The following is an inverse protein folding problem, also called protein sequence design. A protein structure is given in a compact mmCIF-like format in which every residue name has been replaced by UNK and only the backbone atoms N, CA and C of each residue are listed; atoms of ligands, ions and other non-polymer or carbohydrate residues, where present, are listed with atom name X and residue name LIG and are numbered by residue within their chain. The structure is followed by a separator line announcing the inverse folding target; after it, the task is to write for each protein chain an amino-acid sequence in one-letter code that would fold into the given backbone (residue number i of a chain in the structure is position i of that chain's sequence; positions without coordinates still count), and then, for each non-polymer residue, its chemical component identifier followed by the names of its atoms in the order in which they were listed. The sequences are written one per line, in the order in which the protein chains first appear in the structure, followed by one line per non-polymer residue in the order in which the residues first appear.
data_IF_437147960959
#
_entry.id   IF_437147960959
#
_cell.length_a   1.000
_cell.length_b   1.000
_cell.length_c   1.000
_cell.angle_alpha   90.00
_cell.angle_beta   90.00
_cell.angle_gamma   90.00
#
_symmetry.space_group_name_H-M   'P 1'
#
loop_
_entity.id
_entity.type
_entity.pdbx_description
1 polymer ?
#
# COMPACT_ATOMS: atom_id res chain seq x y z
N UNK A 1 -8.38 0.53 -1.47
CA UNK A 1 -8.64 1.69 -2.49
C UNK A 1 -7.92 2.86 -2.71
N UNK A 2 -7.45 3.12 -1.56
CA UNK A 2 -6.31 4.52 -1.50
C UNK A 2 -4.99 3.81 -2.16
N UNK A 3 -4.52 2.46 -1.48
CA UNK A 3 -3.23 2.21 -1.91
C UNK A 3 -3.62 1.72 -3.70
N UNK A 4 -4.69 1.69 -4.33
CA UNK A 4 -4.83 1.30 -5.60
C UNK A 4 -5.33 2.96 -6.29
N UNK A 5 -5.43 3.81 -5.95
CA UNK A 5 -5.44 4.97 -6.24
C UNK A 5 -3.61 5.55 -6.31
N UNK A 6 -3.23 5.46 -5.66
CA UNK A 6 -1.58 5.63 -5.61
C UNK A 6 -1.04 5.13 -6.63
N UNK A 7 -1.52 3.51 -6.35
CA UNK A 7 -1.09 2.93 -7.16
C UNK A 7 -1.13 3.59 -9.01
N UNK A 8 -2.38 3.60 -9.21
CA UNK A 8 -2.73 3.81 -10.54
C UNK A 8 -1.75 4.86 -10.66
N UNK A 9 -1.72 6.04 -10.49
CA UNK A 9 -0.67 7.39 -10.32
C UNK A 9 0.61 7.18 -10.49
N UNK A 10 1.26 6.01 -10.10
CA UNK A 10 2.66 6.06 -9.30
C UNK A 10 3.22 4.61 -9.75
N UNK A 11 2.32 3.40 -9.96
CA UNK A 11 3.04 2.44 -10.57
C UNK A 11 3.00 2.17 -11.71
N UNK A 12 4.35 1.91 -12.60
CA UNK A 12 4.29 1.84 -13.88
C UNK A 12 3.08 1.16 -14.51
N UNK A 13 2.78 1.47 -15.63
CA UNK A 13 1.36 1.19 -16.73
C UNK A 13 1.26 -0.24 -16.82
N UNK A 14 2.68 -0.82 -17.06
CA UNK A 14 3.01 -2.20 -17.43
C UNK A 14 3.12 -2.70 -16.12
N UNK A 15 3.20 -2.36 -15.41
CA UNK A 15 3.12 -3.19 -14.05
C UNK A 15 2.31 -4.51 -13.86
N UNK A 16 3.07 -6.09 -13.58
CA UNK A 16 1.95 -7.21 -13.82
C UNK A 16 2.68 -8.37 -13.10
N UNK A 17 3.94 -7.98 -11.65
CA UNK A 17 4.07 -8.85 -10.75
C UNK A 17 3.90 -7.51 -9.18
N UNK A 18 3.02 -8.45 -8.75
CA UNK A 18 2.83 -7.67 -7.21
C UNK A 18 3.20 -8.65 -5.90
N UNK A 19 4.11 -8.47 -5.03
CA UNK A 19 4.56 -8.60 -3.91
C UNK A 19 3.58 -8.24 -2.57
N UNK A 20 3.34 -9.10 -1.87
CA UNK A 20 2.84 -9.00 -0.97
C UNK A 20 3.30 -9.61 0.85
N UNK A 21 3.72 -8.38 1.13
CA UNK A 21 4.48 -8.80 2.51
C UNK A 21 3.77 -8.24 3.56
N UNK A 22 3.43 -9.49 4.47
CA UNK A 22 2.18 -9.34 5.46
C UNK A 22 1.15 -9.56 4.49
N UNK A 23 0.41 -11.47 5.03
CA UNK A 23 -0.70 -11.33 4.25
C UNK A 23 -2.00 -11.81 5.31
N UNK A 24 -1.81 -10.78 6.12
CA UNK A 24 -2.82 -10.11 7.05
C UNK A 24 -4.19 -9.85 6.46
N UNK A 25 -5.29 -9.35 6.85
CA UNK A 25 -6.89 -8.40 6.90
C UNK A 25 -6.18 -7.45 5.47
N UNK A 26 -5.13 -6.43 5.74
CA UNK A 26 -4.60 -5.66 5.18
C UNK A 26 -4.08 -6.01 3.82
N UNK A 27 -3.19 -6.90 3.63
CA UNK A 27 -2.52 -7.49 2.67
C UNK A 27 -3.06 -8.22 1.44
N UNK A 28 -4.58 -8.95 1.94
CA UNK A 28 -5.45 -9.13 1.36
C UNK A 28 -6.10 -7.56 0.09
N UNK A 29 -6.45 -6.86 0.56
CA UNK A 29 -7.23 -5.88 0.62
C UNK A 29 -6.47 -4.54 -0.17
N UNK A 30 -5.29 -4.63 0.49
CA UNK A 30 -4.08 -3.60 -0.51
C UNK A 30 -3.91 -4.91 -2.10
N UNK A 31 -3.72 -6.09 -1.87
CA UNK A 31 -3.65 -7.14 -3.30
C UNK A 31 -4.88 -6.89 -4.46
N UNK A 32 -6.18 -6.72 -3.86
CA UNK A 32 -7.42 -6.43 -4.29
C UNK A 32 -7.42 -5.06 -5.01
N UNK A 33 -6.94 -3.93 -4.15
CA UNK A 33 -6.97 -2.51 -4.73
C UNK A 33 -5.75 -2.33 -5.85
N UNK A 34 -4.97 -3.14 -5.71
CA UNK A 34 -3.86 -3.33 -6.87
C UNK A 34 -4.19 -3.71 -8.02
N UNK A 35 -5.17 -4.81 -7.66
CA UNK A 35 -5.40 -5.61 -9.40
C UNK A 35 -6.72 -4.67 -9.82
N UNK A 36 -7.34 -4.21 -9.36
CA UNK A 36 -8.47 -3.21 -9.22
C UNK A 36 -7.75 -2.22 -10.31
N UNK A 37 -6.57 -1.70 -10.57
CA UNK A 37 -6.24 -0.75 -11.44
C UNK A 37 -4.97 -1.30 -12.05
N UNK A 38 -4.37 -2.38 -12.03
CA UNK A 38 -3.41 -2.89 -12.76
C UNK A 38 -4.02 -4.32 -13.01
N UNK A 39 -3.11 -4.91 -14.37
CA UNK A 39 -3.24 -6.12 -14.92
C UNK A 39 -2.41 -7.17 -14.31
N UNK A 40 -2.73 -7.34 -12.82
CA UNK A 40 -1.54 -8.19 -12.63
C UNK A 40 -1.79 -9.49 -12.86
N UNK A 41 -0.32 -10.34 -12.98
CA UNK A 41 -0.28 -11.77 -13.48
C UNK A 41 0.20 -12.69 -12.70
N UNK A 42 0.80 -12.06 -11.81
CA UNK A 42 1.66 -12.83 -10.09
C UNK A 42 1.33 -12.37 -8.81
N UNK A 43 0.82 -12.80 -8.15
CA UNK A 43 0.66 -12.04 -6.92
C UNK A 43 2.03 -13.02 -5.45
N UNK A 44 2.96 -12.54 -5.59
CA UNK A 44 3.94 -13.09 -4.77
C UNK A 44 3.63 -12.91 -2.98
N UNK A 45 3.70 -13.84 -2.04
CA UNK A 45 3.12 -13.82 -1.08
C UNK A 45 4.26 -14.14 -0.15
N UNK A 46 4.33 -12.57 1.16
CA UNK A 46 5.86 -13.37 2.10
C UNK A 46 5.04 -12.87 3.72
N UNK A 47 4.61 -14.19 4.00
CA UNK A 47 4.37 -13.81 5.68
C UNK A 47 4.65 -15.35 6.56
N UNK A 48 5.19 -14.71 8.21
CA UNK A 48 5.73 -15.62 8.81
C UNK A 48 4.64 -16.96 9.01
N UNK A 49 3.25 -16.55 8.97
CA UNK A 49 2.46 -17.53 9.22
C UNK A 49 1.73 -18.16 7.82
N UNK A 50 2.56 -19.50 7.60
CA UNK A 50 2.24 -20.34 6.65
C UNK A 50 0.69 -20.55 6.33
N UNK A 51 -0.16 -20.60 7.28
CA UNK A 51 -1.83 -20.31 7.43
C UNK A 51 -2.21 -19.06 6.38
N UNK A 52 -1.66 -18.11 6.91
CA UNK A 52 -2.03 -16.65 6.58
C UNK A 52 -1.67 -16.42 4.78
N UNK A 53 -0.46 -17.63 4.76
CA UNK A 53 0.02 -17.58 2.86
C UNK A 53 -1.05 -18.50 2.19
N UNK A 54 -1.05 -19.82 3.15
CA UNK A 54 -2.06 -21.23 2.66
C UNK A 54 -3.25 -19.93 2.05
N UNK A 55 -4.03 -19.64 3.24
CA UNK A 55 -5.52 -19.02 2.89
C UNK A 55 -5.54 -17.61 2.07
N UNK A 56 -4.41 -16.88 1.72
CA UNK A 56 -4.59 -15.96 0.94
C UNK A 56 -4.89 -16.29 -0.41
N UNK A 57 -5.16 -16.78 -1.61
CA UNK A 57 -6.03 -17.19 -2.20
C UNK A 57 -7.38 -17.16 -2.08
N UNK A 58 -8.10 -18.20 -1.29
CA UNK A 58 -9.12 -17.95 -1.09
C UNK A 58 -10.48 -16.44 -0.26
N UNK A 59 -9.03 -15.88 0.59
CA UNK A 59 -10.07 -14.45 0.66
C UNK A 59 -9.50 -13.64 0.04
N UNK A 60 -8.75 -13.74 -0.98
CA UNK A 60 -8.47 -12.73 -2.01
C UNK A 60 -9.51 -12.60 -3.16
N UNK A 61 -10.23 -13.85 -3.57
CA UNK A 61 -11.51 -14.47 -3.99
C UNK A 61 -12.66 -14.39 -3.78
N UNK A 62 -12.97 -13.08 -2.37
CA UNK A 62 -13.93 -12.91 -2.23
C UNK A 62 -13.89 -11.54 -2.16
N UNK A 63 -13.12 -10.71 -2.19
CA UNK A 63 -13.04 -8.90 -3.03
C UNK A 63 -12.99 -9.21 -4.59
N UNK A 64 -12.02 -9.86 -5.58
CA UNK A 64 -12.03 -9.84 -6.48
C UNK A 64 -12.40 -11.44 -7.25
N UNK A 65 -14.41 -11.77 -7.80
CA UNK A 65 -14.25 -12.43 -8.66
C UNK A 65 -13.30 -12.95 -10.26
N UNK A 66 -13.20 -12.62 -10.48
CA UNK A 66 -12.19 -13.09 -11.93
C UNK A 66 -10.82 -12.43 -12.14
N UNK A 67 -9.49 -12.40 -10.85
CA UNK A 67 -8.33 -12.54 -11.12
C UNK A 67 -7.48 -13.22 -11.69
N UNK A 68 -6.62 -13.00 -12.55
CA UNK A 68 -6.20 -14.04 -13.46
C UNK A 68 -4.30 -13.92 -13.21
N UNK A 69 -4.81 -13.16 -11.86
CA UNK A 69 -3.13 -13.93 -11.48
C UNK A 69 -2.88 -14.98 -10.66
N UNK A 70 -1.73 -15.63 -11.00
CA UNK A 70 -1.30 -17.18 -10.23
C UNK A 70 -0.57 -16.27 -8.95
N UNK A 71 -1.03 -16.64 -7.94
CA UNK A 71 -0.95 -16.73 -6.44
C UNK A 71 0.07 -17.61 -5.79
N UNK A 72 1.58 -17.00 -5.34
CA UNK A 72 2.76 -18.41 -4.90
C UNK A 72 2.93 -18.03 -3.88
N UNK A 73 3.15 -18.34 -2.62
CA UNK A 73 4.09 -18.04 -1.63
C UNK A 73 5.18 -18.24 -1.23
N UNK A 74 5.89 -17.44 -0.88
CA UNK A 74 7.55 -17.49 -0.79
C UNK A 74 8.50 -17.13 0.37
N UNK A 75 9.36 -17.85 0.87
CA UNK A 75 9.77 -17.97 1.78
C UNK A 75 10.52 -16.62 2.47
N UNK A 76 11.33 -15.91 1.87
CA UNK A 76 11.80 -14.80 2.06
C UNK A 76 11.20 -13.27 1.24
N UNK A 77 11.57 -12.68 1.74
CA UNK A 77 11.19 -10.84 1.03
C UNK A 77 12.45 -11.13 -0.33
N UNK A 78 13.42 -11.90 0.03
CA UNK A 78 14.88 -11.77 -1.04
C UNK A 78 14.25 -12.62 -2.39
N UNK A 79 13.50 -13.51 -2.15
CA UNK A 79 13.40 -14.06 -3.04
C UNK A 79 11.82 -13.74 -3.95
N UNK A 80 11.11 -13.26 -3.00
CA UNK A 80 9.69 -12.24 -3.76
C UNK A 80 10.12 -11.32 -4.16
N UNK A 81 10.81 -10.33 -4.02
CA UNK A 81 11.22 -8.88 -4.50
C UNK A 81 12.09 -9.22 -5.53
N UNK A 82 12.45 -10.49 -6.14
CA UNK A 82 13.27 -10.54 -7.82
C UNK A 82 12.30 -9.74 -8.63
N UNK A 83 12.50 -9.24 -9.31
CA UNK A 83 11.79 -9.05 -10.60
C UNK A 83 10.12 -8.30 -10.25
N UNK A 84 9.94 -7.88 -8.96
CA UNK A 84 8.76 -7.07 -8.65
C UNK A 84 8.47 -5.85 -9.18
N UNK A 85 7.25 -5.49 -9.85
CA UNK A 85 6.91 -4.53 -10.26
C UNK A 85 6.01 -3.44 -9.22
N UNK A 86 5.57 -3.97 -8.10
CA UNK A 86 4.80 -3.49 -6.97
C UNK A 86 4.92 -4.31 -5.95
N UNK A 87 5.37 -3.65 -4.84
CA UNK A 87 5.42 -3.83 -3.45
C UNK A 87 4.02 -3.40 -2.58
N UNK A 88 3.39 -4.18 -1.57
CA UNK A 88 2.64 -4.14 -0.54
C UNK A 88 3.04 -4.33 0.69
N UNK A 89 3.50 -3.55 1.48
CA UNK A 89 3.66 -3.59 3.10
C UNK A 89 2.59 -3.71 4.07
N UNK A 90 2.40 -4.91 4.81
CA UNK A 90 1.09 -4.58 5.45
C UNK A 90 1.42 -5.43 6.84
N UNK A 91 2.67 -5.26 7.78
CA UNK A 91 3.37 -5.89 8.71
C UNK A 91 2.88 -4.97 9.82
N UNK A 92 3.73 -5.65 10.98
CA UNK A 92 4.04 -4.95 12.07
C UNK A 92 5.01 -5.07 12.43
N UNK A 93 6.17 -4.83 11.67
CA UNK A 93 7.15 -5.26 12.14
C UNK A 93 7.66 -3.73 12.53
N UNK A 94 8.69 -3.68 13.39
CA UNK A 94 9.71 -2.45 14.11
C UNK A 94 11.03 -2.08 13.41
N UNK A 95 11.71 -3.04 12.41
CA UNK A 95 12.53 -2.67 11.95
C UNK A 95 12.01 -3.47 10.28
N UNK A 96 12.84 -2.84 9.28
CA UNK A 96 13.08 -2.80 7.52
C UNK A 96 12.62 -4.53 7.87
N UNK A 97 12.17 -4.90 6.69
CA UNK A 97 11.80 -6.15 6.62
C UNK A 97 12.23 -6.86 5.17
N UNK A 98 12.97 -5.97 4.21
CA UNK A 98 13.79 -6.22 3.06
C UNK A 98 14.83 -5.23 2.91
N UNK A 99 15.97 -5.90 2.55
CA UNK A 99 17.35 -5.50 2.29
C UNK A 99 16.77 -4.24 0.95
N UNK A 100 17.24 -2.67 0.65
CA UNK A 100 17.17 -1.81 -0.16
C UNK A 100 17.67 -2.26 -1.59
N UNK A 101 18.88 -3.23 -1.58
CA UNK A 101 19.37 -3.61 -3.26
C UNK A 101 18.83 -5.15 -3.53
N UNK A 102 17.64 -5.28 -3.02
CA UNK A 102 16.27 -6.20 -3.16
C UNK A 102 15.52 -5.65 -4.61
N UNK A 103 15.56 -3.96 -3.87
CA UNK A 103 14.26 -2.88 -4.85
C UNK A 103 14.99 -2.66 -6.20
N UNK A 104 14.29 -3.59 -7.50
CA UNK A 104 14.70 -2.83 -8.55
C UNK A 104 14.48 -1.33 -9.05
N UNK A 105 15.15 -0.80 -9.78
CA UNK A 105 14.46 0.52 -10.51
C UNK A 105 13.33 0.60 -11.28
N UNK A 106 12.10 1.39 -11.26
CA UNK A 106 10.96 1.27 -11.31
C UNK A 106 10.09 0.73 -10.18
N UNK A 107 10.35 -0.14 -9.25
CA UNK A 107 9.14 -0.77 -8.42
C UNK A 107 8.41 0.41 -7.65
N UNK A 108 7.20 0.23 -7.50
CA UNK A 108 6.04 1.23 -6.93
C UNK A 108 5.96 0.37 -5.57
N UNK A 109 6.49 1.19 -4.42
CA UNK A 109 6.11 0.76 -3.17
C UNK A 109 4.41 1.22 -2.28
N UNK A 110 3.97 0.50 -2.14
CA UNK A 110 2.77 0.80 -0.60
C UNK A 110 2.94 0.60 0.55
N UNK A 111 3.30 1.05 1.85
CA UNK A 111 3.76 0.87 3.03
C UNK A 111 2.31 1.46 3.84
N UNK A 112 2.02 0.65 4.26
CA UNK A 112 0.47 0.77 5.49
C UNK A 112 0.97 0.07 6.44
N UNK A 113 1.88 -0.64 7.14
CA UNK A 113 1.74 -1.04 8.08
C UNK A 113 2.28 -0.47 9.09
N UNK A 114 3.52 0.12 8.83
CA UNK A 114 4.06 1.38 10.06
C UNK A 114 2.71 2.80 10.23
N UNK A 115 2.06 2.62 10.89
CA UNK A 115 1.18 3.51 11.53
C UNK A 115 1.58 3.99 12.61
N UNK A 116 2.43 3.86 13.93
CA UNK A 116 3.23 4.11 14.86
C UNK A 116 4.28 4.10 14.97
N UNK A 117 4.85 5.32 15.55
CA UNK A 117 6.65 6.13 14.88
C UNK A 117 7.43 4.95 15.52
N UNK A 118 7.24 3.90 16.06
CA UNK A 118 8.16 2.76 16.29
C UNK A 118 8.21 1.65 15.67
N UNK A 119 6.78 1.80 14.84
CA UNK A 119 6.92 0.71 13.31
C UNK A 119 7.87 1.19 12.17
N UNK A 120 8.77 0.22 11.73
CA UNK A 120 9.46 0.28 10.63
C UNK A 120 9.22 -1.06 9.56
N UNK A 121 8.95 -0.72 8.33
CA UNK A 121 8.87 -1.91 7.58
C UNK A 121 9.82 -1.49 5.91
N UNK A 122 10.10 -0.09 6.00
CA UNK A 122 10.72 0.19 4.93
C UNK A 122 11.98 0.33 5.01
N UNK A 123 13.12 0.09 4.43
CA UNK A 123 14.82 0.48 5.02
C UNK A 123 15.11 2.13 4.64
N UNK A 124 15.49 3.20 5.24
CA UNK A 124 16.12 3.89 5.21
C UNK A 124 16.81 4.69 3.98
N UNK A 125 17.31 3.81 3.23
CA UNK A 125 17.70 3.76 1.89
C UNK A 125 17.03 3.91 1.14
N UNK A 126 15.79 2.64 0.90
CA UNK A 126 14.64 2.78 0.18
C UNK A 126 13.82 4.20 0.03
N UNK A 127 13.51 4.46 1.62
CA UNK A 127 12.53 5.83 1.35
C UNK A 127 13.75 7.40 0.57
N UNK A 128 14.78 6.77 1.14
CA UNK A 128 15.60 8.07 0.43
C UNK A 128 15.97 8.95 -0.79
N UNK A 129 15.55 7.82 -1.37
CA UNK A 129 15.86 7.33 -3.04
C UNK A 129 14.80 7.57 -3.74
N UNK A 130 13.50 6.98 -2.72
CA UNK A 130 12.38 6.73 -3.15
C UNK A 130 11.35 8.05 -3.90
N UNK A 131 10.87 8.78 -4.75
CA UNK A 131 9.42 9.83 -4.56
C UNK A 131 8.33 9.23 -3.86
N UNK A 132 8.54 10.06 -2.87
CA UNK A 132 7.65 10.18 -1.57
C UNK A 132 5.84 10.50 -1.86
N UNK A 133 4.96 10.03 -1.88
CA UNK A 133 4.00 10.34 -1.63
C UNK A 133 2.52 9.98 -0.56
N UNK A 134 2.27 10.54 -0.05
CA UNK A 134 1.57 10.55 1.27
C UNK A 134 -0.05 10.82 1.39
N UNK A 135 -0.78 9.92 2.30
CA UNK A 135 -2.21 10.19 2.53
C UNK A 135 -2.51 11.41 2.72
N UNK A 136 -1.57 12.01 4.24
CA UNK A 136 -1.81 13.30 5.15
C UNK A 136 -0.88 13.54 5.63
N UNK A 137 -0.08 14.71 4.90
CA UNK A 137 1.31 15.11 5.93
C UNK A 137 0.95 14.89 7.40
N UNK A 138 0.72 15.96 8.07
CA UNK A 138 0.31 16.26 9.74
C UNK A 138 0.16 14.52 9.79
N UNK A 139 -0.78 13.60 9.48
CA UNK A 139 -0.44 12.40 10.22
C UNK A 139 0.42 11.66 10.48
N UNK A 140 1.10 11.61 9.12
CA UNK A 140 2.38 10.77 8.57
C UNK A 140 3.24 11.33 9.91
N UNK A 141 4.05 12.45 9.56
CA UNK A 141 4.65 13.15 10.60
C UNK A 141 4.73 12.99 11.92
N UNK A 142 3.09 12.84 12.51
CA UNK A 142 3.32 11.89 13.84
C UNK A 142 3.05 11.08 14.17
N UNK A 143 2.44 10.19 12.83
CA UNK A 143 2.30 7.99 13.09
C UNK A 143 3.39 7.54 12.28
N UNK A 144 3.64 8.02 11.36
CA UNK A 144 4.30 6.68 10.54
C UNK A 144 5.61 6.93 10.85
N UNK A 145 6.27 5.53 11.27
CA UNK A 145 7.51 5.38 11.77
C UNK A 145 8.81 5.27 10.80
N UNK A 146 8.14 5.11 9.56
CA UNK A 146 8.87 4.50 7.82
C UNK A 146 8.75 5.65 7.81
N UNK A 147 8.87 6.95 8.25
CA UNK A 147 9.17 8.49 7.60
C UNK A 147 9.67 9.51 8.81
N UNK A 148 9.16 9.19 9.61
CA UNK A 148 9.34 9.54 10.89
C UNK A 148 11.25 9.33 11.53
N UNK A 149 11.38 8.15 11.35
CA UNK A 149 12.63 7.52 11.78
C UNK A 149 13.60 7.64 10.70
N UNK A 150 13.55 8.01 9.48
CA UNK A 150 14.59 8.35 8.41
C UNK A 150 14.86 9.74 8.50
N UNK A 151 13.37 10.50 8.80
CA UNK A 151 13.68 12.25 9.66
C UNK A 151 14.49 12.37 10.22
N UNK A 152 14.44 12.01 11.49
CA UNK A 152 15.15 11.62 12.58
C UNK A 152 16.71 11.62 12.46
N UNK A 153 16.90 10.77 11.71
CA UNK A 153 18.05 9.90 11.48
C UNK A 153 18.90 10.99 10.11
N UNK A 154 17.96 11.85 9.80
CA UNK A 154 18.58 13.08 8.79
C UNK A 154 18.32 12.27 7.54
N UNK A 155 18.12 10.95 7.01
CA UNK A 155 18.24 10.65 5.97
C UNK A 155 17.67 10.95 4.74
N UNK A 156 16.19 11.85 4.88
CA UNK A 156 15.39 12.41 4.28
C UNK A 156 15.32 14.30 5.08
N UNK A 157 14.22 15.04 4.37
CA UNK A 157 13.92 16.03 5.01
C UNK A 157 12.59 16.02 4.62
N UNK A 158 11.87 16.79 5.67
CA UNK A 158 10.33 17.22 5.13
C UNK A 158 9.74 17.88 3.96
N UNK A 159 10.56 18.26 3.45
CA UNK A 159 10.49 18.59 1.97
C UNK A 159 10.27 17.74 1.01
N UNK A 160 10.50 16.37 1.13
CA UNK A 160 10.00 14.99 0.59
C UNK A 160 9.42 14.27 0.60
N UNK A 161 8.09 14.98 1.26
CA UNK A 161 7.00 14.24 1.96
C UNK A 161 5.88 15.66 1.62
N UNK A 162 6.15 16.64 1.25
CA UNK A 162 5.30 17.47 1.03
C UNK A 162 3.87 16.88 0.04
N UNK A 163 3.92 16.11 -0.98
CA UNK A 163 3.30 15.68 -1.41
C UNK A 163 2.24 14.79 -1.26
N UNK A 164 1.14 15.12 -0.90
CA UNK A 164 -0.03 14.09 -0.45
C UNK A 164 -0.77 13.68 -2.02
N UNK A 165 -1.63 12.55 -2.30
CA UNK A 165 -2.29 11.96 -3.00
C UNK A 165 -3.13 13.03 -3.93
N UNK A 166 -4.16 13.84 -2.81
CA UNK A 166 -4.78 14.71 -3.28
C UNK A 166 -4.31 15.71 -4.58
N UNK A 167 -2.70 16.27 -4.38
CA UNK A 167 -2.05 16.51 -5.46
C UNK A 167 -1.95 15.95 -6.60
N UNK A 168 -1.65 14.72 -6.84
CA UNK A 168 -2.08 13.81 -7.81
C UNK A 168 -3.18 13.82 -8.59
N UNK A 169 -3.82 13.62 -7.69
CA UNK A 169 -6.00 13.35 -8.27
C UNK A 169 -6.12 15.04 -9.02
N UNK A 170 -5.61 16.24 -8.61
CA UNK A 170 -6.26 17.36 -8.79
C UNK A 170 -4.89 17.51 -10.15
N UNK A 171 -4.04 17.18 -10.24
CA UNK A 171 -2.87 17.69 -11.05
C UNK A 171 -2.34 17.99 -10.81
N UNK A 172 -2.12 18.78 -9.52
CA UNK A 172 -1.23 19.70 -9.08
C UNK A 172 0.44 19.23 -8.69
N UNK A 173 0.99 17.88 -9.07
CA UNK A 173 1.73 17.46 -8.71
C UNK A 173 1.31 16.24 -9.54
N UNK A 174 3.18 15.93 -10.23
CA UNK A 174 3.08 14.51 -10.88
C UNK A 174 3.23 13.50 -10.25
N UNK A 175 2.52 12.61 -10.58
CA UNK A 175 2.78 10.61 -10.54
C UNK A 175 4.23 10.30 -10.29
N UNK A 176 4.74 8.84 -11.10
CA UNK A 176 5.79 9.39 -12.03
C UNK A 176 6.14 9.67 -12.86
N UNK A 177 7.66 10.14 -12.89
CA UNK A 177 8.03 10.84 -13.72
C UNK A 177 9.05 10.40 -14.78
N UNK A 178 9.86 9.09 -14.58
CA UNK A 178 10.37 7.84 -15.45
C UNK A 178 10.11 6.42 -15.34
N UNK A 179 10.54 5.49 -16.28
CA UNK A 179 10.02 4.22 -15.98
C UNK A 179 11.14 4.19 -14.95
N UNK A 180 12.23 4.09 -14.60
CA UNK A 180 13.48 3.63 -13.32
C UNK A 180 13.07 4.66 -11.71
N UNK A 181 12.11 5.19 -12.00
CA UNK A 181 11.59 6.42 -10.44
C UNK A 181 11.63 5.15 -9.71
N UNK A 182 11.98 4.93 -8.60
CA UNK A 182 11.23 4.39 -7.34
C UNK A 182 10.44 4.91 -6.53
N UNK A 183 9.13 4.41 -6.73
CA UNK A 183 8.20 5.45 -5.64
C UNK A 183 7.33 4.86 -4.90
N UNK A 184 7.39 5.99 -3.76
CA UNK A 184 6.66 5.12 -2.32
C UNK A 184 5.32 5.66 -1.91
N UNK A 185 4.49 5.26 -1.97
CA UNK A 185 3.18 5.74 -1.25
C UNK A 185 2.84 5.29 0.25
N UNK A 186 3.02 6.44 1.36
CA UNK A 186 3.03 6.00 2.44
C UNK A 186 1.49 6.46 2.98
N UNK A 187 1.03 5.48 3.84
CA UNK A 187 -0.17 5.65 4.47
C UNK A 187 -0.30 5.35 5.82
N UNK A 188 -1.01 5.97 6.25
CA UNK A 188 -1.48 5.74 8.22
C UNK A 188 -3.25 5.82 8.08
N UNK A 189 -3.80 6.30 7.05
CA UNK A 189 -5.37 6.45 6.93
C UNK A 189 -5.81 7.77 7.04
N UNK A 190 -7.00 8.39 6.57
CA UNK A 190 -7.27 9.42 6.58
C UNK A 190 -8.66 9.16 6.86
N UNK A 191 -9.40 9.94 7.76
CA UNK A 191 -10.58 10.31 8.21
C UNK A 191 -11.95 10.36 7.55
N UNK A 192 -11.06 11.48 6.13
CA UNK A 192 -12.01 11.65 5.32
C UNK A 192 -12.46 10.26 4.59
N UNK A 193 -11.53 9.04 3.93
CA UNK A 193 -11.81 7.54 3.66
C UNK A 193 -13.18 7.18 4.33
N UNK A 194 -13.25 7.28 5.36
CA UNK A 194 -13.72 6.34 5.98
C UNK A 194 -15.16 6.82 5.95
N UNK A 195 -15.32 8.30 6.09
CA UNK A 195 -16.81 9.08 5.55
C UNK A 195 -17.49 8.93 4.59
N UNK A 196 -16.17 9.26 3.24
CA UNK A 196 -16.70 8.53 2.04
C UNK A 196 -17.26 7.35 1.52
N UNK A 197 -16.68 6.44 2.23
CA UNK A 197 -16.83 5.13 2.15
C UNK A 197 -18.49 4.72 3.15
N UNK A 198 -18.46 5.32 4.58
CA UNK A 198 -19.74 5.01 5.03
C UNK A 198 -20.93 6.05 4.63
N UNK A 199 -20.64 6.92 3.71
CA UNK A 199 -21.55 7.83 3.06
C UNK A 199 -22.34 6.90 1.90
N UNK A 200 -21.36 6.36 0.86
CA UNK A 200 -21.45 5.54 0.07
C UNK A 200 -22.50 4.23 0.69
N UNK A 201 -21.92 3.73 1.70
CA UNK A 201 -22.44 1.93 2.16
C UNK A 201 -23.71 3.08 2.45
N UNK A 202 -24.21 4.20 3.04
CA UNK A 202 -25.58 4.14 3.73
C UNK A 202 -26.49 4.38 2.57
N UNK A 203 -25.56 5.38 1.51
CA UNK A 203 -27.14 5.38 0.45
C UNK A 203 -27.11 3.99 -0.47
N UNK A 204 -26.09 3.15 -0.52
CA UNK A 204 -26.32 2.02 -0.94
C UNK A 204 -27.48 1.28 -0.34
N UNK A 205 -27.29 1.20 1.47
CA UNK A 205 -28.01 0.61 2.35
C UNK A 205 -29.84 1.25 2.28
N UNK A 206 -29.69 2.10 1.73
CA UNK A 206 -31.07 3.05 1.37
C UNK A 206 -31.84 2.69 0.07
N UNK A 207 -30.90 2.49 -1.01
CA UNK A 207 -31.87 1.78 -1.96
C UNK A 207 -31.79 0.68 -2.24
N UNK A 208 -31.41 -0.17 -1.67
CA UNK A 208 -31.79 -1.47 -1.26
C UNK A 208 -32.03 -1.97 0.15
N UNK A 209 -33.55 -0.70 0.88
CA UNK A 209 -34.45 -1.26 1.51
C UNK A 209 -33.48 -2.23 2.98
N UNK A 210 -32.28 -2.45 3.10
CA UNK A 210 -31.49 -2.64 4.06
C UNK A 210 -30.99 -1.76 5.40
N UNK A 211 -31.76 -2.46 6.49
CA UNK A 211 -30.86 -1.49 7.53
C UNK A 211 -32.56 -0.86 8.55
N UNK A 212 -32.01 -0.75 9.71
CA UNK A 212 -33.46 -0.27 11.00
C UNK A 212 -32.99 0.64 11.08
N UNK A 213 -34.22 1.70 11.28
CA UNK A 213 -34.49 2.93 11.84
C UNK A 213 -34.57 2.78 13.66
N UNK A 214 -33.41 3.67 13.95
CA UNK A 214 -33.56 3.51 15.49
C UNK A 214 -33.66 5.35 16.09
N UNK A 215 -34.72 4.74 17.04
CA UNK A 215 -34.61 6.28 17.69
C UNK A 215 -33.80 6.34 19.07
N UNK A 216 -33.34 7.23 18.89
CA UNK A 216 -31.88 7.65 20.01
C UNK A 216 -32.91 8.40 21.50
N UNK A 217 -33.11 8.29 21.82
CA UNK A 217 -33.48 8.68 23.16
C UNK A 217 -33.09 10.30 23.52
#
# INVERSE_FOLDING_TARGET
AVSGAATDFMARSDSSVLTIIGAGAQGVTQAAGVCSVRRIKEIRVVDPSQQATASFAARLSSWIEDSPALIHGFETAEQALEGTDIVCTATTSRTPIFDDNWIQPGTHINGVGAFTPDMQEIPDATVARARIVVDAVEAILHEAGDIIQPLQRGVITESQIQTELGHLVLGSAAGRENPDQLTFFKSVGNAIQDMIVASAALKAAESRGVGQTVSLA
#
